data_IF_789654155851
#
_entry.id   IF_789654155851
#
_cell.length_a   1.000
_cell.length_b   1.000
_cell.length_c   1.000
_cell.angle_alpha   90.00
_cell.angle_beta   90.00
_cell.angle_gamma   90.00
#
_symmetry.space_group_name_H-M   'P 1'
#
loop_
_entity.id
_entity.type
_entity.pdbx_description
1 polymer ?
#
# COMPACT_ATOMS: atom_id res chain seq x y z
N UNK A 1 -26.16 -7.66 -11.53
CA UNK A 1 -24.82 -7.80 -12.14
C UNK A 1 -23.99 -7.07 -11.04
N UNK A 2 -23.87 -8.55 -10.32
CA UNK A 2 -22.96 -7.96 -9.14
C UNK A 2 -21.50 -8.57 -9.30
N UNK A 3 -20.72 -7.66 -9.55
CA UNK A 3 -19.19 -8.17 -10.22
C UNK A 3 -18.80 -8.16 -8.97
N UNK A 4 -18.69 -9.66 -8.63
CA UNK A 4 -18.22 -10.17 -7.51
C UNK A 4 -16.25 -10.56 -7.04
N UNK A 5 -15.79 -10.07 -8.21
CA UNK A 5 -14.79 -10.74 -8.23
C UNK A 5 -13.74 -9.06 -8.67
N UNK A 6 -12.84 -8.67 -7.52
CA UNK A 6 -12.26 -7.81 -7.40
C UNK A 6 -10.98 -7.94 -5.74
N UNK A 7 -10.59 -9.61 -5.86
CA UNK A 7 -9.51 -9.26 -4.86
C UNK A 7 -10.32 -8.19 -3.71
N UNK A 8 -10.33 -8.87 -2.27
CA UNK A 8 -10.93 -8.19 -1.08
C UNK A 8 -9.60 -8.47 -0.47
N UNK A 9 -9.02 -7.36 0.06
CA UNK A 9 -7.78 -6.90 0.75
C UNK A 9 -6.66 -7.51 0.48
N UNK A 10 -6.35 -7.36 -0.54
CA UNK A 10 -4.83 -8.32 -0.70
C UNK A 10 -3.55 -7.50 0.14
N UNK A 11 -3.16 -8.07 1.53
CA UNK A 11 -2.68 -7.73 2.04
C UNK A 11 -1.09 -8.34 1.43
N UNK A 12 -0.78 -7.56 0.67
CA UNK A 12 0.47 -7.72 -0.29
C UNK A 12 1.98 -8.13 0.80
N UNK A 13 2.48 -9.16 1.33
CA UNK A 13 3.21 -9.46 1.99
C UNK A 13 4.41 -9.09 1.51
N UNK A 14 5.03 -8.74 3.14
CA UNK A 14 6.30 -8.29 3.19
C UNK A 14 7.84 -8.61 2.29
N UNK A 15 8.71 -7.88 1.79
CA UNK A 15 9.95 -8.41 1.18
C UNK A 15 10.42 -7.83 2.25
N UNK A 16 11.38 -8.43 2.78
CA UNK A 16 12.32 -8.01 3.97
C UNK A 16 13.93 -7.93 2.88
N UNK A 17 14.59 -7.22 2.32
CA UNK A 17 15.66 -7.45 1.48
C UNK A 17 16.44 -6.84 2.05
N UNK A 18 17.85 -7.87 2.92
CA UNK A 18 19.13 -7.32 3.78
C UNK A 18 20.29 -7.45 2.41
N UNK A 19 20.93 -6.30 2.27
CA UNK A 19 22.20 -6.85 1.37
C UNK A 19 23.37 -5.78 1.86
N UNK A 20 24.44 -6.54 2.75
CA UNK A 20 25.20 -6.05 3.32
C UNK A 20 25.31 -4.73 3.89
N UNK A 21 24.27 -4.81 5.08
CA UNK A 21 24.00 -3.70 5.58
C UNK A 21 22.96 -2.80 5.52
N UNK A 22 22.63 -3.17 4.60
CA UNK A 22 21.15 -2.56 3.70
C UNK A 22 20.30 -2.76 4.30
N UNK A 23 18.86 -2.63 5.15
CA UNK A 23 17.88 -3.18 5.29
C UNK A 23 17.08 -2.03 4.43
N UNK A 24 15.87 -2.83 3.50
CA UNK A 24 14.56 -1.73 3.16
C UNK A 24 13.15 -2.82 3.63
N UNK A 25 12.20 -1.83 3.97
CA UNK A 25 10.67 -2.51 4.10
C UNK A 25 9.80 -2.16 3.77
N UNK A 26 8.44 -2.57 3.16
CA UNK A 26 7.33 -1.60 2.72
C UNK A 26 5.94 -1.96 2.95
N UNK A 27 5.46 -1.73 3.90
CA UNK A 27 3.93 -2.45 4.17
C UNK A 27 3.06 -0.86 3.46
N UNK A 28 1.54 -2.19 3.52
CA UNK A 28 0.60 -0.85 3.09
C UNK A 28 -0.61 -2.01 3.29
N UNK A 29 -1.99 -1.41 3.82
CA UNK A 29 -2.92 -1.86 4.00
C UNK A 29 -4.01 -0.67 3.75
N UNK A 30 -5.15 -1.79 3.17
CA UNK A 30 -6.02 -0.78 2.62
C UNK A 30 -7.30 -1.48 2.92
N UNK A 31 -8.26 -0.12 3.26
CA UNK A 31 -10.16 -1.17 3.80
C UNK A 31 -11.04 -0.03 2.75
N UNK A 32 -11.92 -0.63 2.20
CA UNK A 32 -13.37 -0.17 1.67
C UNK A 32 -14.32 -0.58 2.12
N UNK A 33 -15.46 -0.18 2.78
CA UNK A 33 -16.91 0.12 2.87
C UNK A 33 -17.50 0.67 2.47
N UNK A 34 -19.19 0.74 3.47
CA UNK A 34 -19.85 1.64 2.90
C UNK A 34 -19.46 2.89 3.39
N UNK A 35 -19.78 3.16 4.08
CA UNK A 35 -18.99 4.41 5.16
C UNK A 35 -17.58 4.88 5.57
N UNK A 36 -16.91 3.73 4.87
CA UNK A 36 -14.85 3.98 5.74
C UNK A 36 -14.71 3.34 4.36
N UNK A 37 -13.08 4.98 4.07
CA UNK A 37 -12.36 4.19 3.20
C UNK A 37 -10.88 4.58 3.95
N UNK A 38 -10.65 3.15 4.33
CA UNK A 38 -9.04 3.96 4.77
C UNK A 38 -7.82 3.33 4.30
N UNK A 39 -6.95 3.88 4.16
CA UNK A 39 -5.37 3.46 3.76
C UNK A 39 -3.99 4.41 4.77
N UNK A 40 -3.52 3.21 4.64
CA UNK A 40 -2.45 3.31 5.49
C UNK A 40 -1.00 2.65 4.42
N UNK A 41 0.25 3.23 4.77
CA UNK A 41 1.25 2.79 4.16
C UNK A 41 2.57 3.14 4.79
N UNK A 42 3.69 2.29 5.38
CA UNK A 42 4.85 2.24 6.14
C UNK A 42 5.75 1.63 4.84
N UNK A 43 6.73 2.46 5.77
CA UNK A 43 8.27 1.97 4.73
C UNK A 43 9.30 2.36 5.55
N UNK A 44 10.45 1.47 5.35
CA UNK A 44 11.65 1.78 5.89
C UNK A 44 12.89 1.85 5.39
N UNK A 45 13.38 1.82 5.61
CA UNK A 45 15.25 1.83 5.09
C UNK A 45 16.40 2.18 5.74
N UNK A 46 17.35 1.01 5.58
CA UNK A 46 18.56 1.69 6.74
C UNK A 46 19.95 0.87 6.16
N UNK A 47 20.72 1.78 5.59
CA UNK A 47 21.77 1.61 4.57
C UNK A 47 22.70 3.44 4.49
N UNK A 48 23.36 3.68 4.27
CA UNK A 48 24.24 4.62 3.93
C UNK A 48 23.90 5.86 3.25
N UNK A 49 22.78 5.38 1.90
CA UNK A 49 22.32 6.17 1.46
C UNK A 49 20.55 6.20 1.62
N UNK A 50 19.30 6.66 1.72
CA UNK A 50 17.99 6.01 1.75
C UNK A 50 17.36 6.64 1.12
N UNK A 51 15.91 6.20 0.66
CA UNK A 51 14.83 7.07 -0.10
C UNK A 51 13.59 6.18 0.59
N UNK A 52 12.92 6.88 1.27
CA UNK A 52 11.34 6.81 1.60
C UNK A 52 10.60 7.30 1.07
N UNK A 53 9.31 6.47 0.38
CA UNK A 53 8.14 7.61 -0.03
C UNK A 53 6.98 6.55 0.21
N UNK A 54 6.06 7.05 0.85
CA UNK A 54 4.57 6.71 1.52
C UNK A 54 3.55 7.65 0.50
N UNK A 55 2.63 6.51 0.34
CA UNK A 55 1.35 7.34 -0.68
C UNK A 55 -0.07 6.76 -0.34
N UNK A 56 -1.00 7.56 0.22
CA UNK A 56 -2.41 6.82 0.28
C UNK A 56 -3.47 7.59 -0.48
N UNK A 57 -4.57 7.52 -0.37
CA UNK A 57 -5.64 8.43 -1.09
C UNK A 57 -6.60 7.34 -0.96
N UNK A 58 -7.39 8.05 0.26
CA UNK A 58 -8.75 7.12 0.70
C UNK A 58 -10.12 8.58 -0.03
N UNK A 59 -10.93 7.78 -0.37
CA UNK A 59 -12.39 8.41 -0.91
C UNK A 59 -13.44 7.91 -0.89
N UNK A 60 -14.58 8.64 -0.10
CA UNK A 60 -15.83 8.14 -0.04
C UNK A 60 -16.50 9.16 -1.19
N UNK A 61 -17.55 8.23 -1.82
CA UNK A 61 -18.58 9.29 -2.53
C UNK A 61 -20.19 8.28 -2.73
N UNK A 62 -20.45 9.45 -1.51
CA UNK A 62 -21.75 8.27 -1.11
C UNK A 62 -22.59 8.39 -2.40
N UNK A 63 -23.18 10.00 -2.52
CA UNK A 63 -23.60 10.01 -4.16
C UNK A 63 -23.61 8.84 -5.20
N UNK A 64 -22.78 8.21 -5.36
CA UNK A 64 -22.39 7.64 -6.46
C UNK A 64 -22.72 5.69 -5.54
N UNK A 65 -22.14 5.98 -4.40
CA UNK A 65 -22.59 4.85 -3.45
C UNK A 65 -20.74 3.50 -3.70
N UNK A 66 -19.75 4.96 -3.67
CA UNK A 66 -18.50 4.23 -4.05
C UNK A 66 -16.98 4.59 -2.85
N UNK A 67 -16.78 3.66 -2.40
CA UNK A 67 -15.94 3.95 -1.70
C UNK A 67 -14.33 3.17 -2.22
N UNK A 68 -13.34 4.30 -2.23
CA UNK A 68 -12.05 3.38 -2.91
C UNK A 68 -10.91 4.20 -1.47
N UNK A 69 -10.03 3.13 -1.42
CA UNK A 69 -8.47 3.25 -0.80
C UNK A 69 -7.50 3.20 -1.35
N UNK A 70 -6.11 3.43 -1.34
CA UNK A 70 -5.09 3.54 -2.19
C UNK A 70 -4.01 3.50 -1.06
N UNK A 71 -2.91 2.78 -1.11
CA UNK A 71 -1.83 2.35 -0.15
C UNK A 71 -0.68 2.38 -1.19
N UNK A 72 0.53 3.16 -1.21
CA UNK A 72 1.40 2.65 -1.80
C UNK A 72 2.98 2.99 -1.07
N UNK A 73 3.73 2.08 -0.93
CA UNK A 73 5.30 2.38 0.16
C UNK A 73 6.38 1.77 -1.02
N UNK A 74 7.44 2.56 -0.58
CA UNK A 74 8.56 2.16 -1.48
C UNK A 74 9.86 2.91 -0.50
N UNK A 75 10.93 1.87 -0.03
CA UNK A 75 12.07 1.87 0.47
C UNK A 75 12.76 1.53 -0.24
N UNK A 76 13.91 2.18 -0.49
CA UNK A 76 15.03 1.99 -1.27
C UNK A 76 16.06 2.70 0.01
N UNK A 77 17.26 1.23 -0.09
CA UNK A 77 18.72 1.51 0.86
C UNK A 77 19.87 1.15 -0.35
N UNK A 78 20.48 2.07 -0.21
CA UNK A 78 21.70 1.62 -1.27
C UNK A 78 22.88 1.80 0.06
N UNK A 79 24.18 0.51 -0.70
CA UNK A 79 25.40 0.26 0.30
C UNK A 79 26.49 0.38 -1.16
N UNK A 80 27.60 0.57 -0.33
CA UNK A 80 28.87 0.73 -1.69
C UNK A 80 28.87 -0.88 -2.39
N UNK A 81 28.52 -1.91 -1.74
CA UNK A 81 28.17 -3.28 -1.96
C UNK A 81 26.76 -3.56 -3.17
N UNK A 82 25.88 -2.26 -2.96
CA UNK A 82 24.46 -3.06 -3.47
C UNK A 82 23.71 -2.20 -3.22
N UNK A 83 22.01 -2.47 -4.14
CA UNK A 83 20.51 -1.93 -3.16
C UNK A 83 20.23 -2.76 -3.15
N UNK A 84 19.21 -2.58 -2.08
CA UNK A 84 17.75 -2.89 -1.77
C UNK A 84 16.72 -2.27 -2.21
N UNK A 85 15.84 -2.47 -2.68
CA UNK A 85 14.57 -2.18 -2.88
C UNK A 85 13.09 -3.04 -2.53
N UNK A 86 12.75 -1.97 -2.14
CA UNK A 86 11.17 -3.21 -1.82
C UNK A 86 9.93 -2.00 -1.84
N UNK A 87 8.94 -2.60 -2.56
CA UNK A 87 7.20 -1.62 -2.60
C UNK A 87 6.51 -2.56 -2.30
N UNK A 88 5.47 -1.86 -2.08
CA UNK A 88 3.83 -2.62 -1.71
C UNK A 88 2.84 -1.89 -1.58
N UNK A 89 2.10 -2.22 -2.83
CA UNK A 89 0.95 -1.39 -2.86
C UNK A 89 -0.56 -1.82 -2.64
N UNK A 90 -1.32 -1.53 -2.06
CA UNK A 90 -2.68 -2.15 -1.84
C UNK A 90 -3.50 -0.85 -2.13
N UNK A 91 -4.74 -1.75 -2.50
CA UNK A 91 -5.90 -0.97 -3.15
C UNK A 91 -7.29 -1.32 -2.66
N UNK A 92 -8.15 -0.97 -2.36
CA UNK A 92 -9.33 -1.38 -1.74
C UNK A 92 -10.67 -0.72 -2.75
N UNK A 93 -12.01 -1.22 -3.11
CA UNK A 93 -12.77 -0.62 -3.32
C UNK A 93 -13.81 -1.31 -2.87
N UNK A 94 -15.15 -0.24 -2.54
CA UNK A 94 -16.25 -0.81 -2.05
C UNK A 94 -17.73 -0.28 -2.66
N UNK A 95 -17.83 -0.93 -3.07
CA UNK A 95 -19.67 -0.29 -4.71
C UNK A 95 -20.57 -0.82 -3.74
N UNK A 96 -21.75 0.20 -3.33
CA UNK A 96 -22.90 0.12 -2.93
C UNK A 96 -23.95 0.36 -3.31
N UNK A 97 -25.40 0.01 -3.54
CA UNK A 97 -26.16 1.11 -4.05
C UNK A 97 -26.99 1.60 -2.80
N UNK A 98 -27.10 2.82 -3.17
CA UNK A 98 -28.08 3.94 -2.26
C UNK A 98 -29.56 3.73 -2.64
N UNK A 99 -30.44 2.75 -1.96
CA UNK A 99 -31.66 2.37 -2.01
C UNK A 99 -32.21 3.44 -1.09
#
# INVERSE_FOLDING_TARGET
MIIKDLDFAQKSTHKNGIFGGASASANTLTFASKDLALAAADADASGKSVSVNTRTDARLNPKFGISRARASADAIARTRRGTSRIVSDSRSIFLYTSR
#
